data_IF_024039161497
#
_entry.id   IF_024039161497
#
_cell.length_a   1.000
_cell.length_b   1.000
_cell.length_c   1.000
_cell.angle_alpha   90.00
_cell.angle_beta   90.00
_cell.angle_gamma   90.00
#
_symmetry.space_group_name_H-M   'P 1'
#
loop_
_entity.id
_entity.type
_entity.pdbx_description
1 polymer ?
#
# COMPACT_ATOMS: atom_id res chain seq x y z
N UNK A 1 15.76 58.27 15.68
CA UNK A 1 15.85 57.13 14.79
C UNK A 1 15.99 55.83 15.19
N UNK A 2 15.23 55.34 14.82
CA UNK A 2 15.13 53.41 15.10
C UNK A 2 15.37 52.72 14.24
N UNK A 3 16.57 51.88 14.97
CA UNK A 3 17.11 50.94 14.05
C UNK A 3 16.74 49.68 13.85
N UNK A 4 15.65 49.63 12.87
CA UNK A 4 15.09 47.90 12.85
C UNK A 4 16.24 46.47 13.18
N UNK A 5 15.78 45.89 13.91
CA UNK A 5 16.46 44.47 13.47
C UNK A 5 15.65 43.78 12.62
N UNK A 6 15.96 44.00 11.18
CA UNK A 6 15.67 42.55 10.76
C UNK A 6 16.39 41.48 11.34
N UNK A 7 15.81 40.23 11.70
CA UNK A 7 16.43 38.90 12.15
C UNK A 7 15.85 38.14 10.84
N UNK A 8 16.79 38.09 9.82
CA UNK A 8 16.76 37.23 8.77
C UNK A 8 16.55 35.91 9.44
N UNK A 9 15.14 35.27 8.95
CA UNK A 9 14.88 33.63 8.94
C UNK A 9 15.77 33.34 8.02
N UNK A 10 16.49 32.42 8.42
CA UNK A 10 17.28 31.54 7.61
C UNK A 10 16.44 30.62 6.85
N UNK A 11 16.03 30.48 5.85
CA UNK A 11 15.16 28.95 5.22
C UNK A 11 15.96 28.39 4.78
N UNK A 12 16.43 27.11 5.84
CA UNK A 12 16.79 26.23 5.46
C UNK A 12 16.20 25.02 4.50
N UNK A 13 16.63 24.88 3.57
CA UNK A 13 15.88 24.26 2.11
C UNK A 13 15.46 23.04 2.70
N UNK A 14 14.02 22.12 2.73
CA UNK A 14 13.73 21.02 3.50
C UNK A 14 14.52 20.27 2.40
N UNK A 15 15.00 18.55 2.80
CA UNK A 15 15.50 17.59 2.38
C UNK A 15 14.47 17.17 1.25
N UNK A 16 15.16 15.96 0.05
CA UNK A 16 14.23 15.69 -0.60
C UNK A 16 12.86 14.70 -0.27
N UNK A 17 12.92 14.10 0.39
CA UNK A 17 12.33 13.02 1.01
C UNK A 17 11.01 14.05 1.76
N UNK A 18 11.36 15.09 2.38
CA UNK A 18 10.82 16.06 3.44
C UNK A 18 9.53 16.89 2.64
N UNK A 19 10.05 17.33 1.35
CA UNK A 19 9.66 18.26 0.22
C UNK A 19 8.55 17.45 -0.21
N UNK A 20 8.53 15.97 -0.66
CA UNK A 20 7.54 15.12 -0.95
C UNK A 20 6.49 15.14 -0.02
N UNK A 21 6.70 14.51 1.18
CA UNK A 21 5.70 14.69 2.56
C UNK A 21 4.88 15.70 2.96
N UNK A 22 5.67 17.13 2.54
CA UNK A 22 5.21 17.98 2.93
C UNK A 22 4.23 18.57 1.27
N UNK A 23 4.39 18.38 0.34
CA UNK A 23 3.97 19.00 -1.10
C UNK A 23 2.66 18.41 -1.12
N UNK A 24 2.96 16.53 -0.55
CA UNK A 24 1.56 15.66 -0.90
C UNK A 24 0.51 15.98 -0.04
N UNK A 25 0.71 17.01 0.95
CA UNK A 25 0.21 17.22 2.12
C UNK A 25 -0.53 17.93 2.00
N UNK A 26 0.02 19.12 1.95
CA UNK A 26 -0.38 20.73 1.94
C UNK A 26 0.20 21.74 1.26
N UNK A 27 0.39 21.60 -0.41
CA UNK A 27 0.86 22.43 -1.09
C UNK A 27 2.66 23.52 -0.69
N UNK A 28 2.67 24.29 -1.47
CA UNK A 28 4.08 24.81 -1.63
C UNK A 28 4.11 25.68 -0.41
N UNK A 29 3.79 26.94 0.59
CA UNK A 29 3.35 26.86 1.36
C UNK A 29 4.22 26.55 2.37
N UNK A 30 5.10 26.10 2.93
CA UNK A 30 5.63 25.83 4.55
C UNK A 30 7.07 26.67 4.75
N UNK A 31 7.30 27.04 6.03
CA UNK A 31 8.13 27.79 6.82
C UNK A 31 8.64 26.48 7.76
N UNK A 32 9.92 26.51 7.50
CA UNK A 32 10.91 25.43 8.07
C UNK A 32 12.01 25.80 9.29
N UNK A 33 12.12 25.24 10.04
CA UNK A 33 12.45 25.92 11.69
C UNK A 33 13.11 25.04 11.96
N UNK A 34 15.00 25.61 12.59
CA UNK A 34 15.91 24.60 12.89
C UNK A 34 15.79 24.36 14.43
N UNK A 35 14.68 24.37 15.09
CA UNK A 35 14.55 24.20 16.05
C UNK A 35 12.70 24.24 16.30
N UNK A 36 12.05 22.94 17.21
CA UNK A 36 10.85 23.48 17.14
C UNK A 36 10.24 24.68 18.12
N UNK A 37 11.50 25.41 18.94
CA UNK A 37 11.25 26.51 19.58
C UNK A 37 11.10 27.74 18.95
N UNK A 38 11.48 27.80 17.72
CA UNK A 38 11.36 28.49 16.82
C UNK A 38 9.90 28.41 15.96
N UNK A 39 9.31 27.72 16.26
CA UNK A 39 8.01 27.38 15.74
C UNK A 39 6.88 28.23 16.33
N UNK A 40 5.81 28.86 16.15
CA UNK A 40 5.32 30.02 17.03
C UNK A 40 4.46 29.34 17.75
N UNK A 41 3.90 29.76 18.83
CA UNK A 41 2.44 29.42 19.66
C UNK A 41 1.43 28.48 19.24
N UNK A 42 0.88 29.13 17.87
CA UNK A 42 0.24 27.97 17.48
C UNK A 42 0.74 26.84 16.60
N UNK A 43 1.09 25.52 17.58
CA UNK A 43 1.99 24.43 17.13
C UNK A 43 0.31 23.56 16.27
N UNK A 44 -0.57 23.73 16.39
CA UNK A 44 -1.83 23.03 15.64
C UNK A 44 -1.81 22.29 14.29
N UNK A 45 -0.44 23.02 13.60
CA UNK A 45 0.44 23.02 12.23
C UNK A 45 1.83 22.77 12.13
N UNK A 46 2.21 22.29 13.32
CA UNK A 46 3.51 21.85 13.39
C UNK A 46 3.87 20.79 13.56
N UNK A 47 5.14 20.36 13.10
CA UNK A 47 6.08 18.67 13.08
C UNK A 47 7.09 18.82 13.21
N UNK A 48 7.44 17.03 13.76
CA UNK A 48 8.82 17.08 14.14
C UNK A 48 8.63 16.14 12.84
N UNK A 49 10.06 16.30 11.65
CA UNK A 49 10.66 15.43 10.83
C UNK A 49 11.87 14.25 11.67
N UNK A 50 11.51 13.18 11.34
CA UNK A 50 12.23 11.56 12.00
C UNK A 50 12.85 11.00 10.60
N UNK A 51 14.12 10.53 10.95
CA UNK A 51 14.80 10.57 11.68
C UNK A 51 15.41 12.14 11.51
N UNK A 52 15.70 12.89 10.64
CA UNK A 52 16.40 13.87 10.35
C UNK A 52 15.27 14.88 8.75
N UNK A 53 15.74 15.85 8.74
CA UNK A 53 14.82 16.98 7.47
C UNK A 53 15.26 16.11 5.92
N UNK A 54 16.26 15.76 6.00
CA UNK A 54 17.01 15.17 4.47
C UNK A 54 16.63 13.23 4.61
N UNK A 55 16.61 12.94 5.41
CA UNK A 55 16.13 11.09 5.30
C UNK A 55 14.96 11.24 6.25
N UNK A 56 14.20 12.43 6.42
CA UNK A 56 12.81 11.92 6.70
C UNK A 56 11.85 10.81 6.45
N UNK A 57 11.15 9.99 7.35
CA UNK A 57 10.39 8.40 6.94
C UNK A 57 9.04 9.00 8.08
N UNK A 58 9.07 10.12 8.32
CA UNK A 58 7.63 10.41 9.66
C UNK A 58 7.78 11.54 9.92
N UNK A 59 6.44 12.35 9.70
CA UNK A 59 6.44 13.59 10.77
C UNK A 59 5.44 13.39 11.65
N UNK A 60 5.78 13.88 12.98
CA UNK A 60 5.31 13.96 14.18
C UNK A 60 5.02 15.20 14.86
N UNK A 61 3.46 15.27 14.69
CA UNK A 61 2.67 16.25 14.70
C UNK A 61 3.51 17.48 16.28
N UNK A 62 3.54 18.36 16.26
CA UNK A 62 4.47 18.94 17.39
C UNK A 62 3.82 19.63 18.93
N UNK A 63 2.43 19.82 18.04
CA UNK A 63 1.51 19.94 19.19
C UNK A 63 1.53 19.42 20.50
N UNK A 64 0.62 18.71 20.85
CA UNK A 64 0.32 17.98 22.68
C UNK A 64 1.35 16.74 22.41
N UNK A 65 1.38 16.15 23.97
CA UNK A 65 2.27 15.16 24.09
C UNK A 65 1.40 14.11 24.22
N UNK A 66 0.43 13.86 23.94
CA UNK A 66 -0.11 12.99 23.81
C UNK A 66 -0.34 12.24 22.34
N UNK A 67 -0.50 13.51 21.57
CA UNK A 67 -0.77 13.42 20.32
C UNK A 67 0.80 12.86 19.37
N UNK A 68 2.31 13.50 19.92
CA UNK A 68 3.39 12.91 20.09
C UNK A 68 3.97 11.81 20.14
N UNK A 69 3.22 11.36 21.40
CA UNK A 69 3.40 9.84 21.92
C UNK A 69 2.76 9.00 21.26
N UNK A 70 1.85 8.99 20.79
CA UNK A 70 1.01 8.60 19.89
C UNK A 70 1.46 8.41 18.20
N UNK A 71 2.01 9.01 17.49
CA UNK A 71 2.53 9.23 16.40
C UNK A 71 3.60 8.76 15.87
N UNK A 72 4.16 8.13 17.47
CA UNK A 72 5.42 7.14 17.37
C UNK A 72 4.87 5.91 17.99
N UNK A 73 4.16 5.41 18.04
CA UNK A 73 3.94 4.14 18.18
C UNK A 73 3.16 3.16 16.41
N UNK A 74 3.81 2.75 16.32
CA UNK A 74 4.19 2.07 14.62
C UNK A 74 3.47 0.48 14.98
N UNK A 75 2.58 0.69 13.83
CA UNK A 75 2.28 -1.05 14.00
C UNK A 75 3.85 -2.02 13.89
N UNK A 76 4.07 -3.25 14.30
CA UNK A 76 4.86 -4.53 14.39
C UNK A 76 5.52 -4.61 13.20
N UNK A 77 5.27 -4.40 12.18
CA UNK A 77 5.60 -5.11 10.78
C UNK A 77 6.38 -4.07 10.18
N UNK A 78 6.40 -2.51 10.57
CA UNK A 78 7.46 -1.40 9.39
C UNK A 78 8.47 -1.11 10.41
N UNK A 79 8.95 -2.36 10.71
CA UNK A 79 10.64 -1.44 11.74
C UNK A 79 11.79 -2.50 12.25
N UNK A 80 12.51 -2.79 12.34
CA UNK A 80 13.43 -3.61 12.88
C UNK A 80 13.65 -3.44 14.50
N UNK A 81 13.40 -4.64 14.97
CA UNK A 81 13.51 -4.20 16.50
C UNK A 81 14.44 -3.79 17.37
N UNK A 82 15.84 -2.98 17.05
CA UNK A 82 16.30 -1.70 17.60
C UNK A 82 15.78 -0.34 17.25
N UNK A 83 15.35 -0.19 15.59
CA UNK A 83 14.47 0.66 15.74
C UNK A 83 12.87 0.76 16.68
N UNK A 84 12.39 -0.25 16.37
CA UNK A 84 11.13 -0.12 17.38
C UNK A 84 11.49 0.27 19.20
N UNK A 85 12.96 0.08 19.43
CA UNK A 85 13.09 0.20 21.07
C UNK A 85 13.62 1.37 21.01
N UNK A 86 14.16 1.94 20.07
CA UNK A 86 14.61 3.65 20.11
C UNK A 86 13.45 4.23 19.81
N UNK A 87 11.93 3.89 18.93
CA UNK A 87 11.03 5.02 19.24
C UNK A 87 10.42 4.40 20.48
N UNK A 88 10.21 3.48 21.09
CA UNK A 88 9.82 3.22 22.31
C UNK A 88 10.12 3.96 23.45
N UNK A 89 11.85 4.34 23.52
CA UNK A 89 12.48 4.99 23.93
C UNK A 89 11.81 6.61 24.04
N UNK A 90 12.05 6.64 22.89
CA UNK A 90 11.53 8.52 22.68
C UNK A 90 9.87 8.44 22.77
N UNK A 91 9.43 7.78 22.54
CA UNK A 91 7.96 7.65 23.02
C UNK A 91 7.64 7.97 24.74
N UNK A 92 8.31 7.05 25.36
CA UNK A 92 8.79 7.54 27.11
C UNK A 92 8.96 8.64 27.15
N UNK A 93 10.14 9.40 26.46
CA UNK A 93 11.02 10.49 26.68
C UNK A 93 9.70 11.27 26.59
N UNK A 94 9.29 11.92 25.79
CA UNK A 94 7.99 12.01 25.69
C UNK A 94 6.85 12.94 26.33
N UNK A 95 6.19 11.14 26.86
CA UNK A 95 5.52 11.03 27.58
C UNK A 95 6.05 11.72 29.17
N UNK A 96 7.16 11.23 29.69
CA UNK A 96 7.59 12.00 30.63
C UNK A 96 8.27 13.89 30.73
N UNK A 97 7.86 14.22 29.32
CA UNK A 97 8.07 15.48 28.98
C UNK A 97 9.60 16.01 28.84
N UNK A 98 10.69 15.01 28.73
CA UNK A 98 11.97 15.23 28.18
C UNK A 98 11.78 15.46 26.81
N UNK A 99 10.80 14.61 25.71
CA UNK A 99 11.21 14.63 24.09
C UNK A 99 11.36 15.77 23.92
N UNK A 100 10.73 17.23 23.93
CA UNK A 100 10.45 18.44 23.46
C UNK A 100 12.18 19.13 23.23
N UNK A 101 13.19 18.09 23.96
CA UNK A 101 14.39 18.89 24.07
C UNK A 101 15.41 18.47 22.97
N UNK A 102 15.06 17.22 22.15
CA UNK A 102 16.00 16.74 21.19
C UNK A 102 15.49 16.87 19.76
N UNK A 103 14.44 17.28 19.10
CA UNK A 103 14.23 17.54 17.93
C UNK A 103 14.78 18.76 17.20
N UNK A 104 16.05 18.24 15.89
CA UNK A 104 16.50 19.50 15.20
C UNK A 104 15.95 20.10 14.43
N UNK A 105 14.73 19.66 13.89
CA UNK A 105 13.59 20.25 12.55
C UNK A 105 12.18 20.09 12.95
N UNK A 106 11.77 21.16 12.90
CA UNK A 106 10.45 21.77 12.97
C UNK A 106 9.75 22.27 11.58
N UNK A 107 8.63 21.85 10.95
CA UNK A 107 8.02 22.60 10.52
C UNK A 107 6.55 22.95 10.87
N UNK A 108 6.05 24.58 10.26
CA UNK A 108 4.67 24.38 10.75
C UNK A 108 4.42 25.19 9.39
N UNK A 109 2.96 24.87 8.89
CA UNK A 109 2.15 25.46 7.82
C UNK A 109 1.82 26.49 7.96
N UNK A 110 1.90 27.39 6.78
CA UNK A 110 1.17 28.60 6.72
C UNK A 110 -0.49 28.46 7.35
N UNK A 111 -0.93 29.15 8.05
CA UNK A 111 -1.97 28.60 8.25
C UNK A 111 -3.15 29.53 7.64
N UNK A 112 -2.64 30.36 7.08
CA UNK A 112 -3.46 31.28 5.62
C UNK A 112 -3.99 30.58 4.81
N UNK A 113 -3.21 28.97 4.55
CA UNK A 113 -3.71 28.25 3.53
C UNK A 113 -4.67 27.03 3.66
N UNK A 114 -5.44 26.68 3.05
CA UNK A 114 -6.73 25.37 3.74
C UNK A 114 -5.82 24.22 2.91
N UNK A 115 -5.47 23.36 4.15
CA UNK A 115 -4.76 22.50 3.96
C UNK A 115 -5.88 20.99 3.70
N UNK A 116 -5.53 19.93 3.31
CA UNK A 116 -6.35 18.88 3.49
C UNK A 116 -6.42 18.31 5.11
N UNK A 117 -5.71 18.49 5.56
CA UNK A 117 -5.72 18.49 7.23
C UNK A 117 -7.05 19.21 7.55
N UNK A 118 -7.39 20.42 7.58
CA UNK A 118 -8.83 21.12 7.59
C UNK A 118 -9.95 20.90 7.35
N UNK A 119 -9.91 20.37 5.87
CA UNK A 119 -10.45 19.75 5.05
C UNK A 119 -11.43 18.23 5.79
N UNK A 120 -10.27 17.84 6.33
CA UNK A 120 -10.41 16.41 7.17
C UNK A 120 -10.93 16.59 8.46
N UNK A 121 -10.55 17.51 9.09
CA UNK A 121 -11.30 18.05 10.48
C UNK A 121 -12.42 18.51 10.28
N UNK A 122 -13.19 19.06 9.42
CA UNK A 122 -14.15 19.58 9.21
C UNK A 122 -15.29 18.75 8.87
N UNK A 123 -14.69 17.50 7.86
CA UNK A 123 -15.35 16.19 7.36
C UNK A 123 -16.12 15.38 7.92
N UNK A 124 -14.69 15.05 9.18
CA UNK A 124 -15.19 14.38 10.44
C UNK A 124 -15.84 14.62 11.67
N UNK A 125 -15.83 16.26 11.98
CA UNK A 125 -16.28 16.58 13.00
C UNK A 125 -15.46 16.46 14.50
N UNK A 126 -14.06 16.39 14.18
CA UNK A 126 -13.16 15.71 14.94
C UNK A 126 -11.70 16.49 15.53
N UNK A 127 -11.45 17.04 16.21
CA UNK A 127 -10.10 17.30 16.01
C UNK A 127 -9.25 16.51 16.21
N UNK A 128 -7.94 16.53 14.95
CA UNK A 128 -7.25 15.56 15.15
C UNK A 128 -5.95 16.43 14.26
N UNK A 129 -5.04 15.52 14.62
CA UNK A 129 -3.48 15.71 13.79
C UNK A 129 -2.98 14.41 12.84
N UNK A 130 -2.54 14.84 11.63
CA UNK A 130 -2.34 14.14 11.05
C UNK A 130 -0.96 13.98 11.03
N UNK A 131 -0.68 12.26 11.10
CA UNK A 131 0.75 11.80 11.40
C UNK A 131 1.15 10.90 10.49
N UNK A 132 1.76 11.71 9.38
CA UNK A 132 1.88 10.55 8.32
C UNK A 132 3.74 10.22 8.18
N UNK A 133 3.52 8.86 7.52
CA UNK A 133 4.58 8.41 7.56
C UNK A 133 5.17 7.69 5.98
N UNK A 134 6.32 7.29 5.65
CA UNK A 134 6.66 6.96 4.54
C UNK A 134 7.00 5.71 4.73
N UNK A 135 6.70 4.59 4.23
CA UNK A 135 7.54 3.04 4.17
C UNK A 135 8.85 3.10 3.31
N UNK A 136 10.04 1.90 3.15
CA UNK A 136 10.74 1.79 2.51
C UNK A 136 10.45 2.48 0.85
N UNK A 137 11.04 2.74 0.08
CA UNK A 137 11.17 3.08 -1.31
C UNK A 137 10.61 2.02 -1.90
N UNK A 138 8.99 2.01 -2.71
CA UNK A 138 8.29 1.04 -2.92
C UNK A 138 7.25 1.36 -4.42
N UNK A 139 6.86 0.94 -5.56
CA UNK A 139 6.40 1.63 -6.46
C UNK A 139 4.93 1.92 -5.77
N UNK A 140 4.41 3.02 -6.42
CA UNK A 140 3.28 3.34 -5.75
C UNK A 140 3.22 4.08 -4.54
N UNK A 141 4.13 4.76 -4.09
CA UNK A 141 4.91 5.36 -2.61
C UNK A 141 3.82 6.03 -2.46
N UNK A 142 2.58 6.38 -1.54
CA UNK A 142 1.63 7.17 -1.01
C UNK A 142 1.94 7.64 0.42
N UNK A 143 1.77 8.85 0.43
CA UNK A 143 1.73 9.26 2.10
C UNK A 143 0.89 8.36 3.05
N UNK A 144 0.59 7.37 3.63
CA UNK A 144 -0.05 7.03 4.90
C UNK A 144 0.12 7.91 6.34
N UNK A 145 -1.07 8.19 6.63
CA UNK A 145 -0.70 8.50 8.05
C UNK A 145 -1.70 8.38 9.16
N UNK A 146 -1.64 8.52 10.34
CA UNK A 146 -2.64 8.42 11.48
C UNK A 146 -3.02 9.51 11.88
N UNK A 147 -4.18 9.41 12.09
CA UNK A 147 -5.02 11.02 12.05
C UNK A 147 -5.90 10.02 13.84
N UNK A 148 -4.92 11.22 14.34
CA UNK A 148 -4.84 11.23 16.22
C UNK A 148 -5.53 12.74 16.50
N UNK A 149 -6.54 11.69 17.54
CA UNK A 149 -7.27 13.42 18.32
C UNK A 149 -6.78 13.69 19.43
N UNK A 150 -6.92 14.73 19.84
CA UNK A 150 -6.60 15.37 20.89
C UNK A 150 -5.95 14.67 22.27
N UNK A 151 -6.60 13.53 22.62
CA UNK A 151 -6.22 12.90 23.78
C UNK A 151 -5.31 11.91 23.55
N UNK A 152 -4.73 11.59 21.85
CA UNK A 152 -4.12 10.21 21.52
C UNK A 152 -4.11 9.28 21.05
N UNK A 153 -6.06 9.34 21.17
CA UNK A 153 -6.39 7.91 20.52
C UNK A 153 -6.57 7.61 18.54
N UNK A 154 -6.18 6.95 18.08
CA UNK A 154 -6.34 7.21 16.59
C UNK A 154 -7.92 7.27 16.39
N UNK A 155 -8.20 8.08 15.36
CA UNK A 155 -9.75 8.41 14.78
C UNK A 155 -9.68 7.42 13.18
N UNK A 156 -8.23 7.55 12.76
CA UNK A 156 -8.12 6.51 11.53
C UNK A 156 -7.25 6.69 11.09
N UNK A 157 -7.11 6.04 9.68
CA UNK A 157 -5.85 6.11 8.75
C UNK A 157 -6.16 7.14 7.31
N UNK A 158 -5.65 8.00 7.01
CA UNK A 158 -5.59 8.69 6.06
C UNK A 158 -4.77 8.61 5.14
N UNK A 159 -5.15 7.88 3.77
CA UNK A 159 -4.33 7.78 2.38
C UNK A 159 -4.52 8.86 1.89
N UNK A 160 -3.72 9.30 0.69
CA UNK A 160 -3.50 10.22 -0.14
C UNK A 160 -3.06 9.84 -1.30
N UNK A 161 -3.08 10.01 -2.48
CA UNK A 161 -3.03 10.00 -4.34
C UNK A 161 -2.78 11.02 -4.94
N UNK A 162 -1.59 11.56 -5.13
CA UNK A 162 -1.64 13.00 -5.21
C UNK A 162 -1.00 13.50 -7.05
N UNK A 163 -0.82 12.20 -7.80
CA UNK A 163 -0.93 12.80 -9.26
C UNK A 163 -0.57 11.11 -9.57
N UNK A 164 -1.39 10.55 -11.15
CA UNK A 164 -1.23 9.77 -11.96
C UNK A 164 -1.96 8.16 -11.05
N UNK A 165 -0.91 7.20 -11.01
CA UNK A 165 -1.35 5.98 -10.47
C UNK A 165 -1.67 5.87 -9.09
N UNK A 166 -0.90 6.32 -8.51
CA UNK A 166 -1.17 6.84 -7.07
C UNK A 166 -3.10 7.16 -6.82
N UNK A 167 -3.48 8.35 -7.32
CA UNK A 167 -4.80 8.43 -6.94
C UNK A 167 -5.71 7.73 -7.83
N UNK A 168 -5.69 6.87 -8.62
CA UNK A 168 -6.30 5.69 -9.26
C UNK A 168 -6.43 4.56 -8.02
N UNK A 169 -5.33 3.93 -7.75
CA UNK A 169 -5.52 3.37 -6.17
C UNK A 169 -5.92 3.69 -5.10
N UNK A 170 -5.96 4.89 -4.64
CA UNK A 170 -6.48 5.22 -3.66
C UNK A 170 -8.19 5.66 -3.54
N UNK A 171 -8.96 5.95 -5.22
CA UNK A 171 -9.70 5.81 -5.22
C UNK A 171 -10.55 4.10 -5.70
N UNK A 172 -9.80 3.53 -6.37
CA UNK A 172 -9.62 2.11 -6.31
C UNK A 172 -10.18 1.60 -4.78
N UNK A 173 -9.26 1.61 -3.89
CA UNK A 173 -9.47 0.94 -2.71
C UNK A 173 -10.54 1.42 -2.03
N UNK A 174 -10.67 2.98 -2.17
CA UNK A 174 -11.86 3.68 -1.12
C UNK A 174 -13.53 2.89 -1.89
N UNK A 175 -13.69 2.66 -3.12
CA UNK A 175 -14.80 2.11 -3.97
C UNK A 175 -14.72 0.65 -3.33
N UNK A 176 -13.34 -0.21 -3.47
CA UNK A 176 -13.44 -2.07 -2.76
C UNK A 176 -13.89 -1.89 -1.63
N UNK A 177 -13.81 -1.08 -0.82
CA UNK A 177 -13.76 -0.89 0.58
C UNK A 177 -15.35 -1.13 1.04
N UNK A 178 -16.21 0.10 0.15
CA UNK A 178 -17.13 0.52 -0.16
C UNK A 178 -18.33 -0.97 -0.37
N UNK A 179 -17.81 -1.39 -1.22
CA UNK A 179 -18.49 -2.34 -1.76
C UNK A 179 -18.66 -3.65 -1.38
N UNK A 180 -17.02 -4.55 -0.84
CA UNK A 180 -16.76 -5.60 0.20
C UNK A 180 -16.93 -5.72 1.34
N UNK A 181 -17.38 -4.46 2.04
CA UNK A 181 -18.01 -4.07 3.24
C UNK A 181 -19.63 -5.17 3.45
N UNK A 182 -20.45 -5.13 1.71
CA UNK A 182 -21.53 -5.85 1.81
C UNK A 182 -21.40 -7.26 1.38
N UNK A 183 -20.36 -7.38 0.94
CA UNK A 183 -20.32 -8.57 -0.10
C UNK A 183 -19.56 -10.00 1.14
N UNK A 184 -18.22 -9.54 1.87
CA UNK A 184 -17.99 -10.33 2.17
C UNK A 184 -18.22 -11.10 3.98
N UNK A 185 -17.87 -11.98 4.19
CA UNK A 185 -18.50 -12.59 5.35
C UNK A 185 -17.99 -11.89 6.42
N UNK A 186 -18.74 -12.12 7.38
CA UNK A 186 -18.57 -11.23 8.83
C UNK A 186 -17.45 -11.56 9.55
N UNK A 187 -16.75 -12.79 9.44
CA UNK A 187 -16.16 -12.94 10.11
C UNK A 187 -14.19 -12.33 9.42
N UNK A 188 -14.52 -11.81 8.24
CA UNK A 188 -13.22 -11.21 7.50
C UNK A 188 -13.69 -9.60 7.71
N UNK A 189 -12.98 -8.78 8.51
CA UNK A 189 -12.86 -7.65 8.69
C UNK A 189 -12.04 -6.58 8.01
N UNK A 190 -12.17 -6.01 7.29
CA UNK A 190 -11.72 -4.57 6.52
C UNK A 190 -12.03 -3.47 7.34
N UNK A 191 -11.39 -2.53 6.93
CA UNK A 191 -11.23 -1.07 7.28
C UNK A 191 -12.72 -0.60 6.73
N UNK A 192 -13.86 -0.10 7.19
CA UNK A 192 -14.42 1.11 6.66
C UNK A 192 -13.91 2.13 6.67
N UNK A 193 -14.78 3.04 5.36
CA UNK A 193 -14.47 4.15 5.05
C UNK A 193 -15.61 5.07 5.65
N UNK A 194 -14.76 5.97 6.12
CA UNK A 194 -15.37 7.06 7.13
C UNK A 194 -15.69 8.31 6.18
N UNK A 195 -14.43 8.68 4.97
CA UNK A 195 -14.50 9.66 4.41
C UNK A 195 -14.15 9.57 3.33
N UNK A 196 -14.17 10.02 2.08
CA UNK A 196 -13.07 10.10 0.95
C UNK A 196 -14.02 10.50 -0.39
N UNK A 197 -12.82 11.14 -1.32
CA UNK A 197 -13.02 12.11 -2.47
C UNK A 197 -12.42 12.53 -2.75
N UNK A 198 -12.57 13.38 -3.98
CA UNK A 198 -11.22 14.32 -4.64
C UNK A 198 -11.27 15.50 -3.57
N UNK A 199 -10.23 15.99 -3.55
CA UNK A 199 -9.92 17.06 -2.96
C UNK A 199 -8.53 18.24 -3.36
N UNK A 200 -8.71 19.18 -4.28
CA UNK A 200 -8.22 19.46 -5.11
C UNK A 200 -7.68 18.56 -6.16
N UNK A 201 -6.30 18.68 -6.30
CA UNK A 201 -5.64 17.86 -7.19
C UNK A 201 -5.40 16.23 -6.76
N UNK A 202 -5.71 16.20 -5.82
CA UNK A 202 -5.90 14.72 -4.67
C UNK A 202 -6.69 13.88 -4.42
N UNK A 203 -6.59 12.82 -4.28
CA UNK A 203 -7.53 11.46 -4.08
C UNK A 203 -7.50 11.29 -2.54
N UNK A 204 -8.38 11.04 -1.74
CA UNK A 204 -8.23 10.72 -0.27
C UNK A 204 -9.02 10.08 -0.14
N UNK A 205 -8.70 8.88 0.91
CA UNK A 205 -9.92 8.64 1.57
C UNK A 205 -9.41 8.41 3.20
N UNK A 206 -10.36 7.94 4.76
CA UNK A 206 -9.69 7.76 5.36
C UNK A 206 -10.55 6.58 5.80
N UNK A 207 -10.18 5.64 6.40
CA UNK A 207 -10.73 4.45 7.03
C UNK A 207 -10.39 4.41 8.89
N UNK A 208 -11.39 3.60 9.18
CA UNK A 208 -11.39 3.25 10.89
C UNK A 208 -9.80 2.57 11.19
N UNK A 209 -9.64 2.55 12.23
CA UNK A 209 -8.80 1.64 12.74
C UNK A 209 -9.35 0.60 12.53
N UNK A 210 -8.61 -0.62 12.37
CA UNK A 210 -9.18 -2.11 12.37
C UNK A 210 -8.58 -2.74 14.03
N UNK A 211 -9.88 -2.95 14.59
CA UNK A 211 -9.37 -3.32 16.17
C UNK A 211 -8.84 -4.54 15.94
N UNK A 212 -7.75 -4.84 16.32
CA UNK A 212 -7.30 -6.51 16.63
C UNK A 212 -7.28 -6.96 17.92
N UNK A 213 -6.94 -8.11 17.91
CA UNK A 213 -6.81 -8.66 19.73
C UNK A 213 -5.61 -8.98 19.35
N UNK A 214 -4.98 -8.42 21.16
CA UNK A 214 -3.44 -8.91 21.03
C UNK A 214 -2.92 -10.15 21.63
N UNK A 215 -1.74 -10.27 20.63
CA UNK A 215 -1.54 -11.65 20.63
C UNK A 215 -1.79 -13.10 20.11
N UNK A 216 -2.85 -12.94 18.87
CA UNK A 216 -3.46 -14.09 18.31
C UNK A 216 -2.15 -14.69 17.53
N UNK A 217 -1.28 -15.56 17.49
CA UNK A 217 -0.05 -16.10 16.32
C UNK A 217 -1.03 -16.36 14.92
N UNK A 218 -0.19 -16.27 14.30
CA UNK A 218 -0.69 -15.96 12.76
C UNK A 218 -0.67 -17.78 12.87
N UNK A 219 -1.80 -18.57 12.40
CA UNK A 219 -2.32 -19.67 12.11
C UNK A 219 -2.16 -19.82 10.62
N UNK A 220 -1.51 -20.95 10.29
CA UNK A 220 -1.70 -21.16 8.93
C UNK A 220 -2.76 -21.83 8.67
N UNK A 221 -4.25 -21.13 8.20
CA UNK A 221 -5.21 -21.17 7.33
C UNK A 221 -5.32 -20.27 6.29
N UNK A 222 -4.48 -19.46 5.98
CA UNK A 222 -4.02 -18.85 5.24
C UNK A 222 -4.87 -18.92 3.68
N UNK A 223 -4.79 -20.31 3.48
CA UNK A 223 -5.73 -20.95 2.63
C UNK A 223 -7.27 -20.63 2.15
N UNK A 224 -7.34 -21.62 3.67
CA UNK A 224 -9.12 -21.11 3.98
C UNK A 224 -9.78 -20.02 3.91
N UNK A 225 -9.02 -18.94 4.68
CA UNK A 225 -9.52 -17.61 4.48
C UNK A 225 -9.21 -17.00 3.14
N UNK A 226 -8.76 -17.21 1.98
CA UNK A 226 -8.82 -17.34 0.54
C UNK A 226 -9.49 -17.82 0.02
N UNK A 227 -10.02 -19.40 0.55
CA UNK A 227 -11.62 -19.76 -0.32
C UNK A 227 -12.45 -19.12 0.32
N UNK A 228 -12.50 -18.96 1.44
CA UNK A 228 -13.81 -18.17 2.18
C UNK A 228 -13.79 -16.50 1.30
N UNK A 229 -12.73 -15.91 1.02
CA UNK A 229 -12.73 -14.58 0.24
C UNK A 229 -13.41 -14.37 -0.81
N UNK A 230 -13.10 -15.85 -1.52
CA UNK A 230 -13.81 -15.92 -3.03
C UNK A 230 -15.21 -16.57 -3.01
N UNK A 231 -15.34 -17.68 -1.95
CA UNK A 231 -16.61 -18.55 -2.34
C UNK A 231 -17.80 -17.04 -2.50
N UNK A 232 -18.21 -16.14 -2.09
CA UNK A 232 -19.90 -15.85 -2.40
C UNK A 232 -19.32 -15.13 -3.32
N UNK A 233 -18.23 -15.22 -3.97
CA UNK A 233 -18.53 -14.29 -5.47
C UNK A 233 -17.72 -15.53 -6.73
N UNK A 234 -17.26 -16.61 -6.72
CA UNK A 234 -16.71 -17.23 -7.21
C UNK A 234 -17.63 -17.67 -8.14
N UNK A 235 -17.41 -17.80 -9.62
CA UNK A 235 -17.83 -18.15 -11.20
C UNK A 235 -17.15 -18.39 -11.51
N UNK A 236 -17.46 -18.89 -12.80
CA UNK A 236 -16.76 -20.14 -13.82
C UNK A 236 -16.71 -19.28 -15.00
N UNK A 237 -15.94 -18.54 -15.41
CA UNK A 237 -15.99 -17.60 -16.76
C UNK A 237 -15.24 -17.51 -17.31
N UNK A 238 -14.76 -16.92 -18.71
CA UNK A 238 -13.94 -17.21 -19.89
C UNK A 238 -13.19 -15.44 -19.43
N UNK A 239 -11.75 -15.78 -19.13
CA UNK A 239 -11.19 -14.77 -19.42
C UNK A 239 -11.44 -13.08 -20.06
N UNK A 240 -11.01 -13.79 -21.19
CA UNK A 240 -11.30 -12.41 -21.99
C UNK A 240 -12.70 -11.40 -21.32
N UNK A 241 -13.88 -11.70 -20.89
CA UNK A 241 -14.99 -11.20 -20.08
C UNK A 241 -14.37 -10.85 -18.40
N UNK A 242 -13.33 -11.34 -17.91
CA UNK A 242 -12.80 -10.64 -17.21
C UNK A 242 -12.97 -9.01 -17.26
N UNK A 243 -13.63 -7.91 -16.15
CA UNK A 243 -12.90 -6.76 -16.70
C UNK A 243 -11.29 -6.22 -16.15
N UNK A 244 -10.81 -7.59 -14.56
CA UNK A 244 -9.39 -7.55 -14.16
C UNK A 244 -8.87 -7.70 -15.34
N UNK A 245 -8.94 -8.58 -16.15
CA UNK A 245 -8.12 -8.89 -17.25
C UNK A 245 -7.78 -7.61 -18.60
N UNK A 246 -9.07 -6.96 -18.54
CA UNK A 246 -9.14 -6.33 -19.87
C UNK A 246 -8.61 -4.80 -19.29
N UNK A 247 -8.61 -4.51 -17.91
CA UNK A 247 -7.97 -3.59 -17.43
C UNK A 247 -6.29 -3.52 -17.00
N UNK A 248 -6.10 -5.16 -17.25
CA UNK A 248 -4.04 -5.58 -17.27
C UNK A 248 -3.63 -5.25 -18.31
N UNK A 249 -4.24 -5.63 -19.48
CA UNK A 249 -3.71 -5.42 -21.09
C UNK A 249 -4.06 -4.30 -21.48
N UNK A 250 -4.69 -3.08 -20.86
CA UNK A 250 -5.00 -1.86 -21.64
C UNK A 250 -3.93 -1.02 -20.20
N UNK A 251 -3.77 -1.44 -19.21
CA UNK A 251 -2.44 -0.70 -18.51
C UNK A 251 -1.03 -1.34 -19.14
N UNK A 252 -1.23 -2.44 -19.90
CA UNK A 252 0.61 -3.12 -20.22
C UNK A 252 0.42 -2.33 -21.88
N UNK A 253 -0.62 -1.72 -22.54
CA UNK A 253 -0.10 -1.41 -23.60
C UNK A 253 0.06 0.60 -23.29
N UNK A 254 0.57 0.79 -22.23
CA UNK A 254 1.01 2.25 -21.72
C UNK A 254 2.26 2.37 -21.00
N UNK A 255 2.91 1.30 -20.58
CA UNK A 255 3.85 0.83 -20.10
C UNK A 255 4.73 -0.53 -20.24
N UNK A 256 4.23 -1.37 -21.24
CA UNK A 256 5.48 -2.31 -21.44
C UNK A 256 5.80 -1.76 -23.16
N UNK A 257 7.12 -2.51 -23.34
CA UNK A 257 7.94 -2.25 -24.34
C UNK A 257 7.14 -3.25 -25.38
N UNK A 258 7.91 -2.74 -27.02
CA UNK A 258 7.48 -3.76 -27.77
C UNK A 258 7.44 -4.79 -27.52
N UNK A 259 8.68 -5.85 -27.00
CA UNK A 259 8.97 -6.96 -27.19
C UNK A 259 8.22 -7.58 -25.63
N UNK A 260 8.11 -6.55 -24.65
CA UNK A 260 7.22 -7.37 -23.32
C UNK A 260 5.59 -7.39 -24.11
N UNK A 261 4.94 -6.68 -25.14
CA UNK A 261 3.54 -6.54 -25.54
C UNK A 261 3.21 -7.86 -26.43
N UNK A 262 4.61 -7.91 -26.89
CA UNK A 262 4.54 -9.59 -28.09
C UNK A 262 4.34 -10.87 -27.34
N UNK A 263 5.34 -10.76 -26.39
CA UNK A 263 5.16 -12.14 -25.22
C UNK A 263 3.53 -11.96 -24.42
N UNK A 264 3.10 -11.35 -24.15
CA UNK A 264 1.96 -10.65 -23.22
C UNK A 264 0.81 -11.02 -24.58
N UNK A 265 0.60 -10.50 -26.14
CA UNK A 265 -0.42 -11.27 -26.73
C UNK A 265 0.18 -12.11 -27.20
N UNK A 266 1.24 -12.95 -27.01
CA UNK A 266 1.28 -14.59 -27.23
C UNK A 266 0.69 -15.01 -26.22
N UNK A 267 1.22 -14.70 -24.78
CA UNK A 267 0.21 -15.90 -23.78
C UNK A 267 -1.36 -15.37 -23.55
N UNK A 268 -1.97 -13.46 -23.65
CA UNK A 268 -3.24 -13.45 -23.75
C UNK A 268 -4.15 -14.62 -24.53
N UNK A 269 -3.55 -14.92 -26.28
CA UNK A 269 -4.49 -15.63 -26.90
C UNK A 269 -4.95 -16.67 -26.52
N UNK A 270 -3.97 -17.47 -25.72
CA UNK A 270 -3.97 -18.64 -24.38
C UNK A 270 -5.38 -18.39 -23.87
N UNK A 271 -4.65 -17.63 -23.09
CA UNK A 271 -5.85 -17.07 -21.84
C UNK A 271 -7.20 -16.98 -21.89
N UNK A 272 -7.29 -16.08 -22.71
CA UNK A 272 -8.36 -15.41 -22.89
C UNK A 272 -9.60 -16.12 -23.89
N UNK A 273 -9.04 -17.27 -23.87
CA UNK A 273 -9.62 -18.56 -24.36
C UNK A 273 -9.93 -19.40 -23.31
N UNK A 274 -9.43 -19.46 -21.95
CA UNK A 274 -9.72 -20.25 -21.06
C UNK A 274 -11.07 -19.99 -20.53
N UNK A 275 -11.93 -20.80 -19.99
CA UNK A 275 -12.68 -20.61 -18.38
C UNK A 275 -11.93 -20.85 -17.33
N UNK A 276 -12.30 -20.28 -16.78
CA UNK A 276 -11.46 -20.31 -14.98
C UNK A 276 -12.19 -19.83 -14.01
N UNK A 277 -12.06 -20.64 -13.09
CA UNK A 277 -12.57 -19.92 -11.58
C UNK A 277 -11.95 -18.87 -11.22
N UNK A 278 -12.83 -17.79 -11.38
CA UNK A 278 -12.84 -16.01 -11.21
C UNK A 278 -13.73 -15.69 -10.18
N UNK A 279 -13.26 -14.79 -9.22
CA UNK A 279 -13.83 -14.22 -7.81
C UNK A 279 -13.34 -12.91 -7.20
N UNK A 280 -13.20 -12.74 -6.27
CA UNK A 280 -12.82 -11.62 -5.40
C UNK A 280 -11.43 -12.17 -5.49
N UNK A 281 -10.16 -11.39 -5.44
CA UNK A 281 -9.08 -11.44 -5.05
C UNK A 281 -8.83 -10.18 -4.21
N UNK A 282 -7.60 -10.58 -3.58
CA UNK A 282 -7.18 -9.30 -2.73
C UNK A 282 -5.58 -8.20 -3.26
N UNK A 283 -5.15 -9.46 -4.20
CA UNK A 283 -3.87 -8.57 -5.07
C UNK A 283 -3.03 -8.39 -4.62
N UNK A 284 -2.82 -8.29 -3.39
CA UNK A 284 -1.56 -8.18 -2.13
C UNK A 284 -1.54 -8.51 -0.98
N UNK A 285 -2.32 -9.81 -1.11
CA UNK A 285 -2.32 -10.83 0.05
C UNK A 285 -1.11 -11.36 0.65
N UNK A 286 -0.28 -10.49 1.35
CA UNK A 286 1.19 -11.03 1.84
C UNK A 286 1.06 -10.30 3.72
N UNK A 287 1.97 -11.36 4.25
CA UNK A 287 1.60 -11.39 5.56
C UNK A 287 1.68 -10.31 6.33
N UNK A 288 2.35 -8.67 6.31
CA UNK A 288 1.88 -7.93 6.63
C UNK A 288 0.63 -7.08 6.42
N UNK A 289 0.23 -7.63 5.30
CA UNK A 289 -1.31 -6.85 4.84
C UNK A 289 -2.54 -7.65 5.57
N UNK A 290 -2.14 -8.28 5.99
CA UNK A 290 -3.17 -9.35 7.25
C UNK A 290 -2.82 -9.62 8.32
N UNK A 291 -3.93 -10.48 9.17
CA UNK A 291 -3.68 -11.17 10.65
C UNK A 291 -4.80 -12.26 10.70
N UNK A 292 -4.37 -13.32 10.79
CA UNK A 292 -5.09 -14.39 10.88
C UNK A 292 -5.80 -15.27 12.35
N UNK A 293 -6.54 -15.02 12.54
CA UNK A 293 -7.35 -16.15 13.46
C UNK A 293 -7.79 -17.47 13.07
N UNK A 294 -7.68 -17.86 14.38
CA UNK A 294 -8.46 -19.41 14.01
C UNK A 294 -10.08 -19.47 13.59
N UNK A 295 -10.60 -17.65 13.87
CA UNK A 295 -12.38 -17.81 13.33
C UNK A 295 -12.54 -16.09 12.94
N UNK A 296 -11.34 -15.57 12.91
CA UNK A 296 -11.58 -14.44 12.31
C UNK A 296 -10.15 -14.09 11.11
N UNK A 297 -10.63 -12.92 10.55
CA UNK A 297 -9.23 -12.59 9.41
C UNK A 297 -9.44 -11.12 9.67
N UNK A 298 -8.09 -10.32 9.52
CA UNK A 298 -7.93 -8.93 9.74
C UNK A 298 -7.31 -8.52 8.33
N UNK A 299 -7.70 -7.74 7.41
CA UNK A 299 -7.19 -7.67 6.31
C UNK A 299 -7.67 -6.23 5.62
N UNK A 300 -5.87 -6.02 5.43
CA UNK A 300 -5.70 -4.08 5.21
C UNK A 300 -5.44 -4.53 3.68
N UNK A 301 -5.12 -2.98 3.05
CA UNK A 301 -4.77 -2.47 1.96
C UNK A 301 -5.19 -3.47 0.71
N UNK A 302 -6.31 -2.77 0.39
CA UNK A 302 -7.40 -3.62 -0.93
C UNK A 302 -7.24 -2.72 -2.06
N UNK A 303 -6.15 -1.82 -1.99
CA UNK A 303 -6.27 -0.77 -3.53
C UNK A 303 -6.17 -2.04 -4.70
N UNK A 304 -5.27 -3.09 -4.69
CA UNK A 304 -5.56 -4.02 -5.65
C UNK A 304 -6.36 -4.91 -5.85
N UNK A 305 -7.20 -4.59 -5.16
CA UNK A 305 -8.81 -5.78 -5.00
C UNK A 305 -9.47 -6.29 -6.48
N UNK A 306 -9.58 -7.14 -7.21
CA UNK A 306 -10.15 -7.22 -8.57
C UNK A 306 -11.74 -8.57 -7.58
N UNK A 307 -12.30 -7.84 -8.72
CA UNK A 307 -13.77 -8.50 -8.05
C UNK A 307 -14.06 -10.14 -9.00
N UNK A 308 -13.32 -9.86 -10.20
CA UNK A 308 -13.22 -11.53 -10.95
C UNK A 308 -11.80 -11.63 -11.42
N UNK A 309 -10.86 -11.46 -10.60
CA UNK A 309 -9.60 -11.93 -10.70
C UNK A 309 -9.48 -13.48 -10.69
N UNK A 310 -8.45 -13.99 -11.19
CA UNK A 310 -8.35 -15.50 -11.20
C UNK A 310 -8.11 -16.48 -9.74
N UNK A 311 -9.02 -17.42 -9.31
CA UNK A 311 -8.44 -17.66 -7.97
C UNK A 311 -7.40 -18.59 -8.32
N UNK A 312 -6.80 -18.30 -7.19
CA UNK A 312 -5.23 -18.79 -6.83
C UNK A 312 -4.14 -17.52 -6.99
N UNK A 313 -4.59 -16.58 -6.92
CA UNK A 313 -3.52 -15.16 -7.30
C UNK A 313 -3.10 -15.03 -5.96
N UNK A 314 -3.89 -14.68 -5.07
CA UNK A 314 -3.26 -14.51 -3.77
C UNK A 314 -2.21 -15.74 -3.08
N UNK A 315 -2.51 -17.02 -3.11
CA UNK A 315 -1.95 -18.21 -2.88
C UNK A 315 -0.38 -17.63 -3.78
N UNK A 316 -0.27 -17.56 -4.64
CA UNK A 316 1.05 -17.06 -5.64
C UNK A 316 1.37 -15.78 -4.76
N UNK A 317 0.91 -15.22 -4.88
CA UNK A 317 1.19 -13.81 -4.21
C UNK A 317 2.01 -14.35 -3.02
N UNK A 318 1.16 -14.92 -1.99
CA UNK A 318 1.86 -14.75 -0.86
C UNK A 318 2.61 -15.59 -0.76
N UNK A 319 3.48 -16.83 -1.23
CA UNK A 319 4.28 -17.54 -1.31
C UNK A 319 5.36 -16.80 -2.17
N UNK A 320 5.18 -16.11 -2.89
CA UNK A 320 6.05 -15.10 -3.45
C UNK A 320 7.03 -13.90 -3.00
N UNK A 321 6.24 -13.28 -2.15
CA UNK A 321 6.15 -12.03 -0.85
C UNK A 321 7.47 -13.01 0.14
N UNK A 322 6.63 -14.20 0.42
CA UNK A 322 7.11 -15.66 1.54
C UNK A 322 8.68 -15.25 1.17
N UNK A 323 9.09 -15.99 -0.67
CA UNK A 323 10.43 -16.06 -0.59
C UNK A 323 11.22 -14.76 -0.92
N UNK A 324 10.67 -14.07 -1.29
CA UNK A 324 11.16 -12.29 -1.54
C UNK A 324 12.08 -11.95 -0.13
N UNK A 325 11.36 -12.54 1.22
CA UNK A 325 11.47 -12.13 2.02
C UNK A 325 12.98 -12.39 2.66
N UNK A 326 12.80 -14.01 2.31
CA UNK A 326 13.88 -14.78 2.57
C UNK A 326 15.06 -14.70 1.68
N UNK A 327 14.99 -14.97 0.33
CA UNK A 327 16.35 -14.48 -0.83
C UNK A 327 15.49 -12.94 -1.71
N UNK A 328 15.87 -12.06 -1.32
CA UNK A 328 15.60 -10.68 -1.67
C UNK A 328 16.64 -10.61 -3.82
N UNK A 329 15.37 -10.44 -4.64
CA UNK A 329 15.99 -10.39 -6.08
C UNK A 329 15.98 -11.71 -6.60
N UNK A 330 15.89 -12.53 -6.28
CA UNK A 330 15.41 -14.02 -6.81
C UNK A 330 14.37 -14.12 -7.34
N UNK A 331 13.45 -13.67 -8.25
CA UNK A 331 11.98 -14.01 -8.58
C UNK A 331 12.09 -15.15 -9.63
N UNK A 332 12.72 -15.66 -10.10
CA UNK A 332 12.97 -17.41 -10.60
C UNK A 332 12.27 -18.06 -9.75
N UNK A 333 12.97 -18.02 -8.19
CA UNK A 333 12.93 -18.64 -7.35
C UNK A 333 11.76 -18.51 -6.36
N UNK A 334 11.02 -17.05 -6.85
CA UNK A 334 9.89 -16.92 -5.59
C UNK A 334 8.90 -17.13 -6.64
N UNK A 335 8.61 -17.06 -7.85
CA UNK A 335 7.77 -17.50 -9.03
C UNK A 335 7.53 -18.82 -8.69
N UNK A 336 8.57 -19.61 -8.73
CA UNK A 336 8.31 -21.11 -8.99
C UNK A 336 7.67 -21.72 -7.65
N UNK A 337 8.20 -21.09 -6.32
CA UNK A 337 7.57 -21.27 -5.29
C UNK A 337 6.18 -21.02 -4.96
N UNK A 338 5.77 -19.90 -5.82
CA UNK A 338 4.23 -19.55 -5.94
C UNK A 338 3.41 -20.35 -6.75
N UNK A 339 4.01 -21.31 -7.70
CA UNK A 339 3.64 -21.79 -8.83
C UNK A 339 3.54 -23.14 -7.45
N UNK A 340 4.33 -23.57 -7.23
CA UNK A 340 4.08 -24.62 -6.36
C UNK A 340 3.14 -24.80 -4.96
N UNK A 341 2.99 -23.61 -4.31
CA UNK A 341 2.31 -23.30 -3.21
C UNK A 341 0.74 -23.39 -3.61
N UNK A 342 0.59 -22.66 -5.33
CA UNK A 342 -0.67 -23.00 -5.48
C UNK A 342 -1.12 -24.16 -5.96
N UNK A 343 -0.35 -25.08 -6.25
CA UNK A 343 -0.44 -26.76 -6.69
C UNK A 343 -0.53 -27.30 -6.02
N UNK A 344 0.18 -27.32 -4.60
CA UNK A 344 0.14 -27.80 -3.00
C UNK A 344 -1.40 -27.49 -2.77
N UNK A 345 -2.43 -26.58 -2.57
CA UNK A 345 -3.39 -26.26 -2.37
C UNK A 345 -4.26 -26.00 -3.12
N UNK A 346 -4.20 -26.60 -4.75
CA UNK A 346 -5.31 -26.75 -5.75
C UNK A 346 -6.58 -27.60 -5.04
N UNK A 347 -6.39 -28.71 -4.59
CA UNK A 347 -7.66 -29.01 -4.45
C UNK A 347 -8.20 -28.59 -3.39
N UNK A 348 -7.90 -27.91 -2.11
CA UNK A 348 -8.21 -26.97 -1.55
C UNK A 348 -9.39 -26.00 -2.05
N UNK A 349 -8.86 -25.22 -3.17
CA UNK A 349 -9.27 -24.19 -3.44
C UNK A 349 -10.34 -24.78 -4.70
N UNK A 350 -10.68 -26.01 -5.21
CA UNK A 350 -11.35 -26.71 -6.15
C UNK A 350 -10.87 -26.30 -7.39
N UNK A 351 -9.54 -26.08 -8.10
CA UNK A 351 -8.84 -25.73 -9.04
C UNK A 351 -8.18 -26.71 -9.86
N UNK A 352 -8.69 -26.80 -11.01
CA UNK A 352 -8.23 -27.49 -11.95
C UNK A 352 -6.01 -26.91 -12.76
N UNK A 353 -5.98 -28.16 -13.23
CA UNK A 353 -4.42 -27.63 -13.56
C UNK A 353 -4.67 -26.42 -14.77
N UNK A 354 -5.61 -26.41 -15.27
CA UNK A 354 -6.01 -25.01 -16.66
C UNK A 354 -6.16 -23.82 -15.33
N UNK A 355 -6.73 -23.56 -14.50
CA UNK A 355 -7.05 -23.13 -13.65
C UNK A 355 -5.25 -22.34 -12.79
N UNK A 356 -4.80 -23.55 -12.32
CA UNK A 356 -4.11 -23.03 -12.10
C UNK A 356 -2.46 -22.94 -12.95
N UNK A 357 -2.50 -22.53 -14.02
CA UNK A 357 -1.74 -22.69 -15.24
C UNK A 357 -2.15 -20.91 -15.63
N UNK A 358 -3.53 -20.45 -15.96
CA UNK A 358 -4.17 -19.35 -16.02
C UNK A 358 -3.62 -18.16 -14.57
N UNK A 359 -4.01 -19.12 -13.76
CA UNK A 359 -3.58 -18.21 -12.23
C UNK A 359 -2.38 -17.45 -12.38
N UNK A 360 -1.65 -18.43 -12.73
CA UNK A 360 0.04 -18.22 -12.63
C UNK A 360 0.75 -17.34 -14.10
N UNK A 361 -0.02 -17.40 -14.86
CA UNK A 361 0.62 -16.88 -16.08
C UNK A 361 0.09 -15.12 -16.07
N UNK A 362 -1.51 -15.18 -15.20
CA UNK A 362 -1.88 -13.98 -15.19
C UNK A 362 -1.27 -13.07 -14.10
N UNK A 363 -0.29 -13.51 -12.88
CA UNK A 363 0.02 -13.21 -11.50
C UNK A 363 1.54 -12.60 -12.15
N UNK A 364 2.03 -13.58 -13.10
CA UNK A 364 3.38 -13.00 -13.41
C UNK A 364 2.80 -11.48 -14.66
N UNK A 365 1.97 -11.92 -15.47
CA UNK A 365 1.63 -10.80 -16.43
C UNK A 365 1.62 -9.22 -15.59
N UNK A 366 0.74 -9.59 -14.56
CA UNK A 366 0.34 -8.61 -13.78
C UNK A 366 1.36 -7.81 -12.87
N UNK A 367 2.10 -8.63 -12.69
CA UNK A 367 3.56 -8.15 -11.87
C UNK A 367 4.46 -7.13 -12.43
N UNK A 368 4.72 -8.07 -13.78
CA UNK A 368 5.54 -7.12 -15.26
C UNK A 368 4.53 -5.84 -15.39
N UNK A 369 3.52 -5.61 -15.05
CA UNK A 369 2.41 -4.36 -15.44
C UNK A 369 3.21 -3.47 -14.41
N UNK A 370 2.73 -4.35 -13.11
CA UNK A 370 2.79 -3.13 -12.25
C UNK A 370 4.47 -2.30 -11.35
N UNK A 371 5.59 -3.55 -12.43
CA UNK A 371 7.22 -2.81 -12.25
C UNK A 371 7.50 -2.08 -13.02
N UNK A 372 6.49 -1.81 -14.49
CA UNK A 372 6.53 -1.11 -15.41
C UNK A 372 6.03 -0.09 -15.34
N UNK A 373 4.63 0.20 -14.41
CA UNK A 373 4.13 1.45 -14.12
C UNK A 373 5.11 2.35 -13.24
N UNK A 374 6.07 1.57 -12.25
CA UNK A 374 6.57 2.24 -11.08
C UNK A 374 7.30 3.18 -11.58
N UNK A 375 7.20 4.82 -10.82
CA UNK A 375 8.09 6.16 -11.11
C UNK A 375 9.10 5.98 -10.45
N UNK A 376 9.35 4.88 -9.82
CA UNK A 376 11.34 5.15 -8.70
C UNK A 376 11.99 5.19 -9.64
N UNK A 377 13.12 5.95 -8.36
CA UNK A 377 14.03 6.58 -8.50
C UNK A 377 15.33 5.46 -9.27
N UNK A 378 15.02 3.97 -8.82
CA UNK A 378 15.95 2.94 -8.95
C UNK A 378 16.09 2.21 -10.44
N UNK A 379 16.04 2.74 -11.31
CA UNK A 379 15.39 2.03 -12.70
C UNK A 379 16.76 1.35 -13.04
N UNK A 380 17.64 0.59 -12.42
CA UNK A 380 18.47 -0.35 -13.11
C UNK A 380 17.36 -1.62 -12.04
N UNK A 381 17.99 -1.74 -10.79
CA UNK A 381 17.14 -2.91 -9.79
C UNK A 381 15.88 -2.94 -10.51
N UNK A 382 14.96 -1.91 -10.90
CA UNK A 382 13.38 -2.19 -11.50
C UNK A 382 13.86 -2.96 -12.97
N UNK A 383 15.06 -2.54 -13.79
CA UNK A 383 14.34 -3.14 -15.28
C UNK A 383 15.54 -4.83 -14.96
N UNK A 384 15.93 -4.79 -13.97
CA UNK A 384 16.82 -6.29 -13.57
C UNK A 384 15.19 -6.99 -13.20
N UNK A 385 14.52 -6.77 -12.28
CA UNK A 385 13.17 -7.36 -11.64
C UNK A 385 12.71 -7.92 -13.02
N UNK A 386 12.33 -6.73 -14.06
CA UNK A 386 11.37 -6.90 -15.28
C UNK A 386 11.79 -8.10 -16.32
N UNK A 387 12.93 -7.90 -15.98
CA UNK A 387 13.72 -8.91 -17.62
C UNK A 387 13.41 -10.36 -16.88
N UNK A 388 13.70 -10.21 -15.63
CA UNK A 388 13.62 -11.49 -15.02
C UNK A 388 11.37 -11.77 -15.00
N UNK A 389 11.03 -11.42 -14.87
CA UNK A 389 9.35 -11.40 -14.97
C UNK A 389 9.55 -11.58 -16.65
N UNK A 390 9.86 -10.68 -17.27
CA UNK A 390 9.27 -11.33 -18.91
C UNK A 390 9.73 -12.66 -19.25
N UNK A 391 10.89 -12.89 -19.08
CA UNK A 391 11.24 -14.02 -19.38
C UNK A 391 10.97 -14.99 -18.62
N UNK A 392 10.14 -14.97 -17.38
CA UNK A 392 8.83 -16.54 -16.62
C UNK A 392 7.83 -16.04 -17.66
N UNK A 393 6.91 -14.80 -17.97
CA UNK A 393 5.85 -14.70 -18.64
C UNK A 393 6.22 -15.52 -19.82
N UNK A 394 7.21 -15.49 -20.83
CA UNK A 394 7.72 -16.27 -22.13
C UNK A 394 7.49 -17.99 -21.73
N UNK A 395 7.31 -18.22 -20.52
CA UNK A 395 7.66 -19.99 -20.25
C UNK A 395 6.06 -19.99 -20.44
N UNK A 396 4.98 -19.23 -20.11
CA UNK A 396 3.62 -19.52 -20.22
C UNK A 396 3.19 -19.51 -21.97
N UNK A 397 3.64 -19.33 -22.84
CA UNK A 397 3.98 -19.42 -24.56
C UNK A 397 3.17 -20.55 -23.94
N UNK A 398 2.26 -21.06 -24.99
CA UNK A 398 1.69 -21.76 -25.71
C UNK A 398 2.98 -23.29 -25.83
N UNK A 399 3.12 -24.27 -25.73
CA UNK A 399 3.98 -25.28 -26.48
C UNK A 399 3.01 -25.38 -27.60
N UNK A 400 3.34 -24.94 -28.98
CA UNK A 400 2.64 -25.19 -29.96
C UNK A 400 1.87 -26.85 -30.45
N UNK A 401 2.22 -27.46 -29.29
CA UNK A 401 1.82 -28.92 -29.37
C UNK A 401 0.19 -28.98 -28.15
N UNK A 402 0.70 -28.25 -26.89
CA UNK A 402 -1.08 -28.27 -26.11
C UNK A 402 -2.05 -27.84 -26.90
N UNK A 403 -1.70 -26.53 -27.95
CA UNK A 403 -2.61 -25.97 -28.80
C UNK A 403 -3.47 -26.94 -29.25
N UNK A 404 -2.92 -27.46 -30.00
CA UNK A 404 -3.28 -29.02 -30.80
C UNK A 404 -4.33 -30.27 -30.06
N UNK A 405 -4.28 -30.44 -28.39
CA UNK A 405 -5.38 -30.99 -27.65
C UNK A 405 -6.23 -30.65 -26.85
N UNK A 406 -6.27 -28.89 -27.24
CA UNK A 406 -7.35 -28.30 -26.66
C UNK A 406 -8.66 -27.93 -27.80
N UNK A 407 -8.25 -28.63 -29.04
CA UNK A 407 -9.01 -28.76 -30.30
C UNK A 407 -9.59 -29.96 -30.85
N UNK A 408 -9.40 -30.62 -29.76
CA UNK A 408 -9.75 -32.29 -30.37
C UNK A 408 -10.28 -33.06 -29.05
N UNK A 409 -11.06 -32.44 -28.01
CA UNK A 409 -12.06 -32.78 -27.05
C UNK A 409 -13.07 -32.00 -27.07
#
# INVERSE_FOLDING_TARGET
MSRGATTQQQRSRPGPAMHRLGQALLGDEQTTYPWLRGVGPDRSRAFIALPSSQRATMLVPAGNRRQQAAALSRPDSVSSRTRRAGYRVLQRAIQLGAGTLMAPFAYQLNPSFPSIIDHVRSGLAVDVVYAPSTGPVRPNQKPVGRLIARRGNTVGWLKIGTVGGTATLVRHEEAMLRYLTTILPSDISIPTVRLGGPWKSVNFHITEPLERPPGQPDFDPAIRWLAELSDGTRKRDLVVASQAWQDLVERSRRCLSREELITLGGVSRWIEAQSCALGVIHGDWSPWNRQIGQRHAWVWDWERCQLDGPIGFDVIHNAVQVSLLAEPGNWHAALRNGAASLDHHASALSLSERDQHVATAWYTAELLVRYSETTLKDQTEIAAIRRQLHRELATHLPDTTLVRRAHSS
#
